data_IF_387570674615
#
_entry.id   IF_387570674615
#
_cell.length_a   1.000
_cell.length_b   1.000
_cell.length_c   1.000
_cell.angle_alpha   90.00
_cell.angle_beta   90.00
_cell.angle_gamma   90.00
#
_symmetry.space_group_name_H-M   'P 1'
#
loop_
_entity.id
_entity.type
_entity.pdbx_description
1 polymer ?
#
# COMPACT_ATOMS: atom_id res chain seq x y z
N UNK A 1 0.30 5.99 -19.44
CA UNK A 1 0.09 4.53 -19.66
C UNK A 1 -0.02 3.50 -18.51
N UNK A 2 -1.15 2.83 -19.22
CA UNK A 2 -1.38 1.80 -17.71
C UNK A 2 -0.62 0.71 -17.90
N UNK A 3 -0.03 -0.08 -16.21
CA UNK A 3 0.90 -0.43 -16.00
C UNK A 3 0.26 -1.88 -15.81
N UNK A 4 0.05 -3.06 -16.78
CA UNK A 4 -0.55 -4.02 -17.03
C UNK A 4 -0.34 -5.13 -15.98
N UNK A 5 0.79 -4.99 -15.71
CA UNK A 5 1.83 -6.06 -14.29
C UNK A 5 1.29 -5.97 -13.36
N UNK A 6 0.30 -5.10 -12.39
CA UNK A 6 -0.09 -4.62 -11.59
C UNK A 6 -1.29 -5.93 -11.19
N UNK A 7 -1.28 -6.10 -10.26
CA UNK A 7 -2.36 -7.34 -9.43
C UNK A 7 -3.62 -7.12 -9.68
N UNK A 8 -4.64 -7.46 -9.81
CA UNK A 8 -6.29 -7.69 -9.70
C UNK A 8 -6.19 -7.83 -8.36
N UNK A 9 -7.53 -6.55 -8.18
CA UNK A 9 -7.88 -6.21 -6.61
C UNK A 9 -9.34 -6.80 -6.54
N UNK A 10 -9.93 -7.42 -5.80
CA UNK A 10 -11.32 -8.14 -5.80
C UNK A 10 -11.51 -7.53 -4.03
N UNK A 11 -13.22 -7.58 -4.20
CA UNK A 11 -13.67 -7.19 -3.01
C UNK A 11 -13.97 -5.63 -3.27
N UNK A 12 -15.22 -5.43 -2.26
CA UNK A 12 -15.32 -3.78 -2.11
C UNK A 12 -14.55 -3.29 -1.21
N UNK A 13 -14.91 -1.89 -1.51
CA UNK A 13 -14.13 -0.58 -0.41
C UNK A 13 -14.96 -1.16 0.82
N UNK A 14 -13.98 -0.91 1.38
CA UNK A 14 -14.56 -1.12 2.92
C UNK A 14 -14.45 -2.42 3.80
N UNK A 15 -14.14 -3.49 3.28
CA UNK A 15 -13.97 -5.00 3.14
C UNK A 15 -12.57 -5.27 2.37
N UNK A 16 -11.92 -6.50 3.62
CA UNK A 16 -10.44 -7.03 3.21
C UNK A 16 -10.29 -7.80 1.86
N UNK A 17 -9.27 -6.91 0.94
CA UNK A 17 -8.97 -7.29 -0.53
C UNK A 17 -8.84 -8.62 -0.62
N UNK A 18 -8.85 -9.08 -1.60
CA UNK A 18 -7.43 -10.19 -2.14
C UNK A 18 -7.08 -9.87 -3.49
N UNK A 19 -6.07 -10.51 -3.68
CA UNK A 19 -5.29 -9.85 -4.81
C UNK A 19 -5.02 -10.97 -5.41
N UNK A 20 -5.08 -11.11 -6.95
CA UNK A 20 -3.99 -12.06 -8.05
C UNK A 20 -3.25 -11.43 -8.74
N UNK A 21 -1.91 -11.70 -8.65
CA UNK A 21 -0.78 -11.39 -9.42
C UNK A 21 -0.96 -12.27 -11.07
N UNK A 22 -0.56 -11.58 -11.94
CA UNK A 22 -0.61 -11.63 -13.13
C UNK A 22 0.90 -12.89 -13.26
N UNK A 23 1.56 -13.14 -12.47
CA UNK A 23 2.17 -14.69 -12.57
C UNK A 23 3.68 -13.91 -13.44
N UNK A 24 3.54 -12.87 -13.44
CA UNK A 24 4.92 -12.15 -14.00
C UNK A 24 5.58 -11.06 -12.72
N UNK A 25 7.10 -10.86 -13.00
CA UNK A 25 7.86 -10.07 -12.11
C UNK A 25 7.17 -8.55 -11.96
N UNK A 26 7.65 -8.07 -10.40
CA UNK A 26 6.94 -7.24 -9.91
C UNK A 26 7.88 -6.02 -10.83
N UNK A 27 6.79 -4.79 -11.42
CA UNK A 27 7.45 -3.83 -11.84
C UNK A 27 8.56 -3.13 -11.48
N UNK A 28 9.04 -2.40 -12.23
CA UNK A 28 10.11 -1.45 -11.97
C UNK A 28 9.61 -0.47 -10.98
N UNK A 29 9.99 0.25 -10.04
CA UNK A 29 10.32 1.60 -9.25
C UNK A 29 8.60 1.31 -8.73
N UNK A 30 8.11 2.50 -7.65
CA UNK A 30 6.77 2.77 -7.31
C UNK A 30 6.04 3.13 -8.14
N UNK A 31 5.06 2.08 -8.25
CA UNK A 31 3.78 1.77 -8.96
C UNK A 31 2.53 2.38 -7.84
N UNK A 32 1.90 3.37 -8.22
CA UNK A 32 0.39 3.74 -7.51
C UNK A 32 -0.66 3.72 -8.30
N UNK A 33 -1.80 2.95 -8.88
CA UNK A 33 -3.08 2.78 -9.10
C UNK A 33 -4.00 3.12 -8.42
N UNK A 34 -4.78 4.33 -8.68
CA UNK A 34 -5.99 4.80 -7.88
C UNK A 34 -7.09 3.97 -8.21
N UNK A 35 -7.40 3.08 -7.13
CA UNK A 35 -9.02 1.56 -7.27
C UNK A 35 -9.93 2.50 -7.66
N UNK A 36 -10.21 3.22 -6.33
CA UNK A 36 -11.36 3.95 -6.50
C UNK A 36 -10.87 5.36 -5.76
N UNK A 37 -11.31 6.63 -6.63
CA UNK A 37 -11.09 8.14 -6.26
C UNK A 37 -11.71 8.68 -5.31
N UNK A 38 -11.25 9.39 -3.87
CA UNK A 38 -12.13 9.90 -3.21
C UNK A 38 -12.33 11.26 -3.95
N UNK A 39 -13.20 11.90 -3.22
CA UNK A 39 -13.29 13.62 -3.27
C UNK A 39 -12.82 14.42 -2.13
N UNK A 40 -12.09 14.37 -0.71
CA UNK A 40 -12.07 14.53 0.38
C UNK A 40 -10.71 15.44 0.11
N UNK A 41 -9.98 15.49 1.60
CA UNK A 41 -9.05 16.85 1.43
C UNK A 41 -7.83 15.71 0.97
N UNK A 42 -7.10 16.72 0.05
CA UNK A 42 -5.55 15.95 0.13
C UNK A 42 -4.59 15.64 1.08
N UNK A 43 -3.98 14.76 1.20
CA UNK A 43 -3.13 14.07 2.01
C UNK A 43 -1.88 14.98 1.56
N UNK A 44 -1.02 15.57 2.58
CA UNK A 44 -0.15 16.26 2.59
C UNK A 44 0.49 16.13 3.81
N UNK A 45 2.39 16.47 2.95
CA UNK A 45 3.19 15.51 4.19
C UNK A 45 3.37 16.28 5.56
N UNK A 46 3.47 15.29 6.54
CA UNK A 46 3.15 16.11 8.30
C UNK A 46 2.13 15.05 8.40
N UNK A 47 1.12 15.18 7.70
CA UNK A 47 -0.58 14.72 7.84
C UNK A 47 -0.38 13.29 8.74
N UNK A 48 -1.79 13.23 9.69
CA UNK A 48 -1.72 12.04 10.12
C UNK A 48 -2.93 11.32 9.45
N UNK A 49 -2.99 10.27 9.09
CA UNK A 49 -3.74 9.72 8.06
C UNK A 49 -4.27 8.58 9.16
N UNK A 50 -5.43 8.27 8.53
CA UNK A 50 -6.10 7.17 9.19
C UNK A 50 -6.47 6.17 8.06
N UNK A 51 -6.06 5.04 8.04
CA UNK A 51 -6.23 4.11 6.73
C UNK A 51 -6.31 2.76 7.18
N UNK A 52 -6.88 2.36 6.51
CA UNK A 52 -7.56 0.50 6.30
C UNK A 52 -6.35 0.09 5.32
N UNK A 53 -5.66 -0.60 5.41
CA UNK A 53 -4.66 -1.31 4.33
C UNK A 53 -4.28 -3.30 4.08
N UNK A 54 -3.82 -3.55 3.30
CA UNK A 54 -3.36 -4.94 3.32
C UNK A 54 -2.14 -4.65 2.40
N UNK A 55 -1.15 -5.41 3.10
CA UNK A 55 -0.03 -6.04 2.41
C UNK A 55 0.54 -7.12 2.65
N UNK A 56 1.14 -7.23 0.78
CA UNK A 56 1.07 -8.85 0.49
C UNK A 56 2.76 -8.78 0.35
N UNK A 57 3.47 -9.48 0.02
CA UNK A 57 4.62 -9.56 -0.78
C UNK A 57 4.56 -10.37 -2.18
N UNK A 58 4.83 -9.19 -3.17
CA UNK A 58 4.32 -9.69 -4.76
C UNK A 58 4.54 -11.36 -5.09
N UNK A 59 3.55 -11.79 -5.60
CA UNK A 59 2.92 -13.11 -5.78
C UNK A 59 3.83 -14.27 -4.54
N UNK A 60 3.38 -13.59 -3.22
CA UNK A 60 3.61 -14.22 -2.30
C UNK A 60 2.50 -13.93 -1.03
N UNK A 61 3.00 -13.90 0.05
CA UNK A 61 1.74 -14.15 1.31
C UNK A 61 1.39 -12.81 1.89
N UNK A 62 0.36 -12.71 2.33
CA UNK A 62 0.13 -11.74 3.10
C UNK A 62 0.80 -11.70 4.17
N UNK A 63 1.01 -10.27 4.62
CA UNK A 63 2.27 -9.96 5.56
C UNK A 63 1.47 -9.25 7.17
N UNK A 64 0.52 -8.85 6.87
CA UNK A 64 -0.22 -7.77 7.52
C UNK A 64 -1.52 -6.93 6.92
N UNK A 65 -2.18 -6.99 7.51
CA UNK A 65 -3.43 -5.74 7.08
C UNK A 65 -4.54 -5.18 8.99
N UNK A 66 -5.19 -4.58 7.91
CA UNK A 66 -5.88 -3.52 9.56
C UNK A 66 -7.02 -4.59 9.28
N UNK A 67 -7.65 -5.09 8.19
CA UNK A 67 -9.04 -5.73 8.79
C UNK A 67 -9.34 -6.65 9.30
N UNK A 68 -8.02 -7.79 9.76
CA UNK A 68 -7.83 -8.79 10.33
C UNK A 68 -8.15 -8.67 11.63
N UNK A 69 -7.49 -7.04 11.86
CA UNK A 69 -7.19 -6.90 13.59
C UNK A 69 -8.91 -5.85 14.30
N UNK A 70 -9.56 -5.16 13.31
CA UNK A 70 -10.90 -5.11 12.70
C UNK A 70 -10.58 -3.91 13.11
N UNK A 71 -9.66 -2.89 13.03
CA UNK A 71 -9.15 -1.42 13.50
C UNK A 71 -8.44 -1.01 12.38
N UNK A 72 -8.54 0.70 11.77
CA UNK A 72 -7.36 1.00 11.02
C UNK A 72 -6.06 1.98 11.69
N UNK A 73 -5.02 1.46 10.84
CA UNK A 73 -4.05 1.99 11.50
C UNK A 73 -4.23 3.49 11.13
N UNK A 74 -3.74 4.46 12.06
CA UNK A 74 -3.13 5.62 12.07
C UNK A 74 -1.79 6.15 12.29
N UNK A 75 -1.02 7.01 11.33
CA UNK A 75 -0.04 7.10 11.21
C UNK A 75 0.69 8.32 10.23
N UNK A 76 1.47 9.02 10.43
CA UNK A 76 1.72 9.91 10.14
C UNK A 76 2.90 9.71 8.97
N UNK A 77 2.02 10.43 7.48
CA UNK A 77 2.87 10.69 6.31
C UNK A 77 3.63 11.50 5.95
N UNK A 78 5.22 11.06 5.09
CA UNK A 78 5.76 12.40 4.50
C UNK A 78 6.69 12.63 4.91
N UNK A 79 6.89 12.59 6.71
CA UNK A 79 8.02 12.28 7.24
C UNK A 79 8.87 11.29 8.24
N UNK A 80 9.08 10.34 6.67
CA UNK A 80 9.90 9.09 7.48
C UNK A 80 9.43 8.16 8.65
N UNK A 81 8.39 8.18 9.03
CA UNK A 81 7.48 7.06 10.15
C UNK A 81 7.11 6.18 9.92
N UNK A 82 7.33 5.85 7.78
CA UNK A 82 6.68 4.94 7.31
C UNK A 82 7.39 4.18 6.23
N UNK A 83 7.88 3.48 5.43
CA UNK A 83 8.50 3.12 4.57
C UNK A 83 8.49 4.01 3.54
N UNK A 84 9.23 4.50 2.92
CA UNK A 84 9.34 5.26 1.89
C UNK A 84 7.93 5.24 0.76
N UNK A 85 7.81 4.21 0.11
CA UNK A 85 6.68 3.81 -1.06
C UNK A 85 5.27 4.44 -0.42
N UNK A 86 5.64 4.16 0.86
CA UNK A 86 3.90 4.91 1.57
C UNK A 86 3.81 6.74 1.48
N UNK A 87 5.26 6.88 2.18
CA UNK A 87 5.50 8.37 2.03
C UNK A 87 5.24 9.36 0.56
N UNK A 88 5.86 8.22 -0.38
CA UNK A 88 6.14 9.14 -1.55
C UNK A 88 4.34 8.73 -2.41
N UNK A 89 3.53 7.93 -1.93
CA UNK A 89 2.71 7.12 -3.03
C UNK A 89 1.47 7.80 -2.17
N UNK A 90 1.10 7.92 -1.03
CA UNK A 90 0.06 8.59 -0.07
C UNK A 90 -0.08 10.00 -0.14
N UNK A 91 1.00 10.68 -0.18
CA UNK A 91 1.00 12.53 0.00
C UNK A 91 0.52 12.23 -1.75
N UNK A 92 -0.53 13.49 -2.00
CA UNK A 92 -1.34 13.81 -3.08
C UNK A 92 -2.42 13.24 -3.31
N UNK A 93 -2.67 12.60 -2.00
CA UNK A 93 -4.42 11.54 -2.58
C UNK A 93 -4.76 12.10 -1.90
N UNK A 94 -6.16 11.64 -2.27
CA UNK A 94 -7.35 12.38 -1.42
C UNK A 94 -7.69 11.26 -0.63
N UNK A 95 -8.68 11.66 0.45
CA UNK A 95 -9.75 11.11 1.88
C UNK A 95 -10.31 10.63 0.80
N UNK A 96 -10.89 9.26 1.12
CA UNK A 96 -11.21 8.43 0.57
C UNK A 96 -11.08 7.58 -0.70
N UNK A 97 -9.94 7.56 -1.22
CA UNK A 97 -9.13 6.47 -1.91
C UNK A 97 -8.84 5.80 -1.55
N UNK A 98 -8.90 4.35 -2.40
CA UNK A 98 -8.86 3.08 -2.51
C UNK A 98 -7.68 2.90 -3.37
N UNK A 99 -6.28 2.76 -3.10
CA UNK A 99 -5.02 2.83 -3.59
C UNK A 99 -4.36 1.56 -3.93
N UNK A 100 -3.92 1.11 -4.46
CA UNK A 100 -2.67 -0.30 -4.84
C UNK A 100 -1.41 0.27 -5.14
N UNK A 101 -0.35 0.12 -4.28
CA UNK A 101 1.11 0.15 -4.58
C UNK A 101 1.63 -0.50 -4.70
N UNK A 102 2.86 -0.66 -5.58
CA UNK A 102 3.51 -1.68 -5.88
C UNK A 102 4.91 -0.96 -5.26
N UNK A 103 5.63 -1.67 -4.26
CA UNK A 103 7.06 -0.99 -3.72
C UNK A 103 8.15 -1.49 -3.68
N UNK A 104 8.85 -1.11 -4.55
CA UNK A 104 10.23 -1.58 -4.59
C UNK A 104 11.18 -1.89 -3.71
N UNK A 105 12.14 -3.27 -3.17
CA UNK A 105 12.45 -3.40 -1.97
C UNK A 105 13.06 -1.87 -1.44
N UNK A 106 13.95 -1.27 -2.33
CA UNK A 106 14.58 0.15 -1.56
C UNK A 106 14.16 1.14 -1.61
N UNK A 107 12.33 1.48 -1.61
CA UNK A 107 11.42 1.81 -0.95
C UNK A 107 10.39 1.32 0.00
N UNK A 108 10.79 0.25 0.29
CA UNK A 108 10.46 -0.45 1.19
C UNK A 108 11.38 -1.38 2.44
N UNK A 109 11.60 -2.35 2.40
CA UNK A 109 12.53 -2.94 3.71
C UNK A 109 14.05 -3.22 3.11
N UNK A 110 14.29 -3.28 1.45
CA UNK A 110 15.48 -3.43 1.46
C UNK A 110 16.06 -4.25 1.37
N UNK A 111 17.30 -4.51 1.45
CA UNK A 111 18.04 -6.13 1.67
C UNK A 111 17.81 -6.78 2.78
N UNK A 112 17.73 -6.47 4.06
CA UNK A 112 16.97 -6.80 5.30
C UNK A 112 15.87 -7.52 5.32
N UNK A 113 15.13 -7.07 4.35
CA UNK A 113 13.50 -7.36 4.58
C UNK A 113 13.19 -7.28 6.61
N UNK A 114 12.20 -8.13 6.39
CA UNK A 114 11.74 -8.60 7.77
C UNK A 114 11.50 -9.86 7.88
N UNK A 115 12.58 -10.44 8.83
CA UNK A 115 11.93 -12.07 8.81
C UNK A 115 11.15 -12.22 9.78
N UNK A 116 10.57 -11.91 10.82
CA UNK A 116 10.07 -12.07 11.68
C UNK A 116 8.18 -11.89 10.79
N UNK A 117 7.98 -10.95 9.77
CA UNK A 117 6.98 -10.90 9.07
C UNK A 117 6.68 -12.09 8.19
N UNK A 118 8.34 -13.00 7.43
CA UNK A 118 7.99 -13.01 6.20
C UNK A 118 8.82 -12.73 5.30
N UNK A 119 9.03 -11.03 5.29
CA UNK A 119 9.49 -10.19 3.91
C UNK A 119 10.57 -10.57 3.91
N UNK A 120 11.53 -11.40 2.90
CA UNK A 120 13.15 -11.51 2.76
C UNK A 120 13.77 -10.35 1.87
N UNK A 121 14.95 -9.97 1.89
CA UNK A 121 15.59 -9.01 1.41
C UNK A 121 15.33 -8.97 -0.17
N UNK A 122 15.06 -7.89 -0.83
CA UNK A 122 14.84 -7.86 -2.36
C UNK A 122 12.84 -8.14 -2.37
N UNK A 123 12.18 -8.31 -1.83
CA UNK A 123 10.96 -8.36 -2.03
C UNK A 123 10.41 -7.10 -2.21
N UNK A 124 9.71 -7.20 -3.42
CA UNK A 124 8.43 -6.05 -3.75
C UNK A 124 7.15 -6.38 -3.04
N UNK A 125 6.61 -5.55 -2.49
CA UNK A 125 6.01 -5.44 -1.54
C UNK A 125 4.47 -4.54 -2.28
N UNK A 126 3.20 -5.21 -1.94
CA UNK A 126 2.08 -5.02 -2.83
C UNK A 126 0.94 -4.38 -1.46
N UNK A 127 0.41 -2.75 -1.39
CA UNK A 127 -0.39 -2.83 -0.80
C UNK A 127 -1.87 -2.47 -1.14
N UNK A 128 -2.60 -2.73 -0.59
CA UNK A 128 -4.13 -1.83 -0.81
C UNK A 128 -4.49 -0.73 0.22
N UNK A 129 -4.39 0.12 0.19
CA UNK A 129 -4.76 1.02 0.99
C UNK A 129 -6.01 1.65 0.95
N UNK A 130 -6.92 2.48 2.17
CA UNK A 130 -7.89 2.88 1.79
C UNK A 130 -7.68 4.31 2.45
N UNK A 131 -7.67 5.38 2.41
CA UNK A 131 -7.80 6.73 3.34
C UNK A 131 -8.48 6.85 3.68
N UNK A 132 -9.20 6.70 5.49
CA UNK A 132 -9.96 6.97 5.77
C UNK A 132 -10.60 8.58 6.46
N UNK A 133 -9.31 9.10 6.39
CA UNK A 133 -9.59 10.58 6.68
C UNK A 133 -8.24 10.96 7.09
N UNK A 134 -8.06 12.43 7.91
CA UNK A 134 -6.73 12.91 8.38
C UNK A 134 -6.89 13.68 9.67
N UNK A 135 -5.96 13.19 10.67
CA UNK A 135 -6.82 13.70 11.88
C UNK A 135 -5.93 14.73 12.22
#
# INVERSE_FOLDING_TARGET
>A
MINTNMPSVEGAKGTKPTLTFPGTEAPEGLQVQVLDAGDGQVVEAGDTIVANYLGQIWGGDVFDNSYDRGQPLNFQVGVVMVIRGWDDGLVGQRVGSRLLLSIPSELGYGDRGVPQAGIRGGDTLVFVTEILGVM
#
